data_IF_518037725024
#
_entry.id   IF_518037725024
#
_cell.length_a   1.000
_cell.length_b   1.000
_cell.length_c   1.000
_cell.angle_alpha   90.00
_cell.angle_beta   90.00
_cell.angle_gamma   90.00
#
_symmetry.space_group_name_H-M   'P 1'
#
loop_
_entity.id
_entity.type
_entity.pdbx_description
1 polymer ?
#
# COMPACT_ATOMS: atom_id res chain seq x y z
N UNK A 1 26.55 5.91 -34.78
CA UNK A 1 25.48 6.94 -34.24
C UNK A 1 24.35 6.40 -34.75
N UNK A 2 22.99 5.72 -33.48
CA UNK A 2 21.66 6.15 -33.23
C UNK A 2 21.82 5.65 -31.92
N UNK A 3 21.15 6.97 -31.60
CA UNK A 3 20.68 6.59 -30.46
C UNK A 3 18.90 6.18 -30.17
N UNK A 4 19.35 4.74 -29.60
CA UNK A 4 17.55 4.54 -28.81
C UNK A 4 17.27 4.36 -28.13
N UNK A 5 17.78 5.47 -26.91
CA UNK A 5 16.43 5.70 -26.43
C UNK A 5 14.89 5.16 -26.65
N UNK A 6 14.63 4.34 -25.42
CA UNK A 6 13.15 3.85 -25.65
C UNK A 6 12.79 3.58 -23.96
N UNK A 7 13.12 4.38 -23.26
CA UNK A 7 12.38 3.92 -21.78
C UNK A 7 10.69 4.12 -21.77
N UNK A 8 10.55 3.05 -22.28
CA UNK A 8 9.54 3.02 -21.81
C UNK A 8 8.97 1.84 -20.79
N UNK A 9 9.31 2.00 -19.94
CA UNK A 9 8.30 1.46 -18.81
C UNK A 9 7.98 2.60 -17.76
N UNK A 10 6.54 2.97 -18.33
CA UNK A 10 5.68 3.48 -17.72
C UNK A 10 6.12 4.00 -15.58
N UNK A 11 6.64 4.94 -15.94
CA UNK A 11 7.49 5.54 -14.62
C UNK A 11 6.89 5.35 -13.84
N UNK A 12 5.98 4.70 -12.88
CA UNK A 12 5.38 4.37 -12.22
C UNK A 12 6.39 4.41 -10.74
N UNK A 13 6.81 5.63 -10.58
CA UNK A 13 7.17 6.18 -8.82
C UNK A 13 6.49 5.72 -8.12
N UNK A 14 6.68 4.48 -7.47
CA UNK A 14 5.61 4.17 -6.52
C UNK A 14 5.76 4.61 -5.12
N UNK A 15 4.64 5.46 -4.68
CA UNK A 15 4.51 6.08 -3.78
C UNK A 15 5.09 5.39 -2.34
N UNK A 16 4.97 3.78 -2.78
CA UNK A 16 4.98 2.95 -1.66
C UNK A 16 5.73 1.69 -2.10
N UNK A 17 6.89 1.34 -1.56
CA UNK A 17 7.73 0.26 -1.59
C UNK A 17 6.88 -1.03 -0.97
N UNK A 18 7.37 -2.29 -1.62
CA UNK A 18 6.94 -3.75 -0.78
C UNK A 18 7.56 -3.31 0.29
N UNK A 19 8.78 -2.77 0.60
CA UNK A 19 9.35 -2.93 1.87
C UNK A 19 8.94 -2.00 2.93
N UNK A 20 8.11 -1.34 2.64
CA UNK A 20 7.78 -0.13 3.59
C UNK A 20 6.71 -1.14 4.51
N UNK A 21 6.33 -1.01 6.25
CA UNK A 21 5.19 -1.34 6.79
C UNK A 21 4.14 -0.99 6.60
N UNK A 22 3.28 -1.45 7.29
CA UNK A 22 1.96 -1.25 7.26
C UNK A 22 1.85 0.41 8.38
N UNK A 23 2.60 0.04 9.15
CA UNK A 23 2.71 1.24 10.09
C UNK A 23 3.42 2.41 9.72
N UNK A 24 4.37 2.58 8.57
CA UNK A 24 4.92 4.11 7.93
C UNK A 24 3.88 3.84 7.30
N UNK A 25 3.04 3.22 6.39
CA UNK A 25 1.77 3.91 5.18
C UNK A 25 0.32 4.49 6.17
N UNK A 26 0.16 3.68 7.61
CA UNK A 26 -0.84 4.42 8.44
C UNK A 26 0.07 5.30 8.86
N UNK A 27 0.41 5.64 9.15
CA UNK A 27 1.49 7.07 10.05
C UNK A 27 1.47 8.43 9.16
N UNK A 28 1.91 8.59 7.48
CA UNK A 28 1.40 9.08 6.50
C UNK A 28 -0.09 9.32 6.45
N UNK A 29 -0.59 8.49 6.25
CA UNK A 29 -2.12 8.16 5.55
C UNK A 29 -3.15 7.57 7.12
N UNK A 30 -3.49 7.87 7.88
CA UNK A 30 -3.95 7.62 9.41
C UNK A 30 -5.32 6.63 8.59
N UNK A 31 -6.23 7.22 7.58
CA UNK A 31 -7.42 6.46 6.87
C UNK A 31 -7.25 5.07 6.51
N UNK A 32 -6.09 4.75 5.83
CA UNK A 32 -5.80 3.66 5.46
C UNK A 32 -6.01 2.43 6.46
N UNK A 33 -5.91 3.12 7.55
CA UNK A 33 -6.79 1.83 8.45
C UNK A 33 -7.78 1.36 8.77
N UNK A 34 -9.01 2.29 8.01
CA UNK A 34 -10.14 2.20 7.94
C UNK A 34 -10.71 1.50 6.71
N UNK A 35 -9.90 1.65 5.44
CA UNK A 35 -10.09 1.39 4.35
C UNK A 35 -9.73 0.20 4.20
N UNK A 36 -8.64 -0.43 4.63
CA UNK A 36 -8.15 -1.60 4.59
C UNK A 36 -9.09 -3.07 4.79
N UNK A 37 -10.23 -2.86 5.77
CA UNK A 37 -10.95 -3.71 5.66
C UNK A 37 -12.12 -3.73 4.52
N UNK A 38 -12.20 -2.31 3.79
CA UNK A 38 -13.07 -2.18 2.54
C UNK A 38 -12.37 -3.35 1.72
N UNK A 39 -11.36 -2.91 1.61
CA UNK A 39 -10.55 -3.65 0.47
C UNK A 39 -10.33 -5.06 0.60
N UNK A 40 -10.72 -5.70 1.36
CA UNK A 40 -10.62 -7.23 1.76
C UNK A 40 -11.52 -7.30 3.08
N UNK A 41 -11.93 -8.37 3.47
CA UNK A 41 -12.58 -8.29 4.76
C UNK A 41 -11.52 -9.49 5.71
N UNK A 42 -10.42 -10.16 4.89
CA UNK A 42 -9.45 -10.73 5.71
C UNK A 42 -8.31 -9.49 6.44
N UNK A 43 -8.50 -8.05 5.84
CA UNK A 43 -7.98 -6.99 6.96
C UNK A 43 -8.36 -6.98 8.06
N UNK A 44 -9.68 -7.39 8.37
CA UNK A 44 -10.28 -7.08 9.72
C UNK A 44 -9.57 -7.08 11.34
N UNK A 45 -8.91 -8.24 10.96
CA UNK A 45 -7.52 -8.62 12.07
C UNK A 45 -6.66 -7.53 12.06
N UNK A 46 -6.57 -6.88 11.31
CA UNK A 46 -5.71 -5.79 11.00
C UNK A 46 -6.52 -4.32 11.95
N UNK A 47 -7.42 -4.27 12.38
CA UNK A 47 -7.98 -3.42 12.58
C UNK A 47 -8.06 -3.27 14.46
N UNK A 48 -7.87 -4.10 14.91
CA UNK A 48 -7.61 -4.77 16.13
C UNK A 48 -6.41 -3.95 16.48
N UNK A 49 -6.14 -2.73 17.47
CA UNK A 49 -4.99 -2.07 18.39
C UNK A 49 -4.38 -2.37 18.33
N UNK A 50 -4.69 -3.53 18.92
CA UNK A 50 -3.17 -4.30 19.54
C UNK A 50 -2.19 -5.46 18.46
N UNK A 51 -3.26 -6.11 17.79
CA UNK A 51 -2.26 -6.49 16.66
C UNK A 51 -1.93 -5.80 15.34
N UNK A 52 -2.57 -4.75 15.24
CA UNK A 52 -1.93 -3.86 14.59
C UNK A 52 -0.74 -3.00 14.81
N UNK A 53 -0.59 -2.91 16.43
CA UNK A 53 0.41 -2.02 16.94
C UNK A 53 1.53 -2.84 16.68
N UNK A 54 1.94 -4.12 16.79
CA UNK A 54 2.41 -4.95 16.58
C UNK A 54 2.76 -5.44 14.78
N UNK A 55 1.81 -5.53 14.42
CA UNK A 55 2.22 -5.60 12.80
C UNK A 55 2.51 -4.22 11.62
N UNK A 56 2.44 -3.43 12.68
CA UNK A 56 2.58 -1.90 12.13
C UNK A 56 4.17 -1.84 12.43
N UNK A 57 5.17 -2.93 12.67
CA UNK A 57 6.21 -2.78 12.65
C UNK A 57 6.94 -3.68 12.00
N UNK A 58 6.52 -5.02 12.07
CA UNK A 58 7.05 -6.20 11.09
C UNK A 58 6.51 -6.49 10.12
N UNK A 59 5.12 -5.72 10.14
CA UNK A 59 4.40 -6.55 8.40
C UNK A 59 4.37 -5.35 7.44
N UNK A 60 5.29 -6.20 6.43
CA UNK A 60 5.79 -5.20 5.54
C UNK A 60 4.98 -4.69 4.01
N UNK A 61 4.28 -3.96 3.49
CA UNK A 61 3.12 -4.19 2.73
C UNK A 61 3.45 -5.45 1.43
N UNK A 62 4.52 -6.19 1.39
CA UNK A 62 4.11 -7.61 0.67
C UNK A 62 3.48 -8.37 1.52
N UNK A 63 3.85 -8.84 3.12
CA UNK A 63 3.49 -9.21 3.92
C UNK A 63 1.97 -9.18 4.08
N UNK A 64 1.54 -7.86 4.06
CA UNK A 64 0.17 -7.39 4.17
C UNK A 64 -0.41 -7.94 3.02
N UNK A 65 -0.23 -7.41 1.91
CA UNK A 65 -0.41 -7.96 0.51
C UNK A 65 -1.10 -9.67 0.67
N UNK A 66 -0.23 -10.32 1.07
CA UNK A 66 -0.20 -12.11 0.98
C UNK A 66 -1.50 -12.32 1.89
N UNK A 67 -1.59 -11.56 3.21
CA UNK A 67 -2.69 -12.14 4.18
C UNK A 67 -4.07 -11.30 3.66
N UNK A 68 -4.00 -10.41 2.78
CA UNK A 68 -5.54 -9.45 2.09
C UNK A 68 -5.58 -10.44 1.12
N UNK A 69 -4.80 -11.83 0.66
CA UNK A 69 -5.38 -12.08 -0.51
C UNK A 69 -4.64 -11.69 -2.13
N UNK A 70 -4.37 -10.70 -1.73
CA UNK A 70 -3.25 -9.76 -3.28
C UNK A 70 -2.09 -10.15 -3.31
N UNK A 71 -1.66 -9.67 -4.45
CA UNK A 71 0.02 -9.28 -4.68
C UNK A 71 0.45 -8.31 -4.58
N UNK A 72 1.57 -8.24 -4.29
CA UNK A 72 2.29 -7.19 -3.31
C UNK A 72 2.20 -5.72 -4.73
N UNK A 73 2.31 -5.96 -5.99
CA UNK A 73 1.58 -4.86 -6.62
C UNK A 73 0.14 -4.30 -6.93
N UNK A 74 -0.63 -5.17 -6.67
CA UNK A 74 -1.98 -4.82 -6.63
C UNK A 74 -2.06 -4.63 -5.47
N UNK A 75 -1.71 -4.51 -3.97
CA UNK A 75 -1.85 -3.76 -3.27
C UNK A 75 -1.32 -2.64 -3.23
N UNK A 76 -0.13 -2.21 -3.66
CA UNK A 76 1.05 -1.00 -3.84
C UNK A 76 0.06 0.16 -4.78
N UNK A 77 -0.88 -0.63 -5.35
CA UNK A 77 -1.70 -0.14 -6.58
C UNK A 77 -2.76 0.69 -6.04
N UNK A 78 -3.76 -0.28 -5.19
CA UNK A 78 -4.54 0.14 -4.61
C UNK A 78 -4.42 1.55 -3.52
N UNK A 79 -3.24 1.24 -2.82
CA UNK A 79 -2.77 2.31 -2.08
C UNK A 79 -2.73 3.42 -2.68
N UNK A 80 -2.08 3.58 -3.78
CA UNK A 80 -1.77 4.55 -4.43
C UNK A 80 -2.86 5.26 -5.28
N UNK A 81 -3.95 4.69 -5.28
CA UNK A 81 -5.34 4.84 -6.28
C UNK A 81 -5.97 5.60 -5.61
N UNK A 82 -6.06 5.34 -3.87
CA UNK A 82 -6.48 5.84 -2.83
C UNK A 82 -6.08 7.06 -2.29
N UNK A 83 -4.57 7.01 -2.54
CA UNK A 83 -3.87 8.31 -2.25
C UNK A 83 -4.22 9.21 -3.32
N UNK A 84 -4.21 9.26 -4.73
CA UNK A 84 -4.54 10.19 -5.86
C UNK A 84 -6.05 10.78 -5.62
N UNK A 85 -6.95 9.62 -4.99
CA UNK A 85 -8.63 10.18 -4.71
C UNK A 85 -8.81 10.90 -3.43
N UNK A 86 -7.55 11.10 -2.16
CA UNK A 86 -7.90 11.78 -1.50
C UNK A 86 -7.31 13.19 -1.87
N UNK A 87 -5.85 13.32 -2.61
CA UNK A 87 -5.37 14.75 -2.98
C UNK A 87 -6.22 15.31 -3.64
N UNK A 88 -7.21 14.61 -4.62
CA UNK A 88 -7.67 15.41 -5.66
C UNK A 88 -9.06 16.16 -4.85
N UNK A 89 -9.55 15.51 -3.93
CA UNK A 89 -11.10 16.31 -2.93
C UNK A 89 -10.26 17.42 -1.84
N UNK A 90 -9.20 17.35 -2.18
CA UNK A 90 -8.24 18.48 -1.35
C UNK A 90 -8.12 19.94 -1.73
#
# INVERSE_FOLDING_TARGET
MTDTNNNSGSGFNPIFTPTMTIGEVVDLYPEIRAWLPILSAKYKQLTNPVTFRIMSKIATLDTVAERGGFTTDELIGHLSDWVKQQDETK
#
